data_IF_786785829356
#
_entry.id   IF_786785829356
#
_cell.length_a   1.000
_cell.length_b   1.000
_cell.length_c   1.000
_cell.angle_alpha   90.00
_cell.angle_beta   90.00
_cell.angle_gamma   90.00
#
_symmetry.space_group_name_H-M   'P 1'
#
loop_
_entity.id
_entity.type
_entity.pdbx_description
1 polymer ?
#
# COMPACT_ATOMS: atom_id res chain seq x y z
N UNK A 1 20.19 -9.43 -20.32
CA UNK A 1 19.48 -9.54 -18.95
C UNK A 1 18.58 -9.16 -18.77
N UNK A 2 17.08 -9.22 -18.75
CA UNK A 2 15.37 -8.94 -18.84
C UNK A 2 15.72 -8.25 -17.44
N UNK A 3 15.48 -7.24 -16.91
CA UNK A 3 14.94 -6.70 -15.78
C UNK A 3 13.42 -7.02 -15.99
N UNK A 4 12.71 -7.27 -14.44
CA UNK A 4 11.67 -7.76 -14.30
C UNK A 4 10.74 -6.36 -14.70
N UNK A 5 10.31 -6.30 -15.68
CA UNK A 5 9.27 -4.96 -15.60
C UNK A 5 8.94 -4.99 -14.05
N UNK A 6 8.56 -5.88 -13.32
CA UNK A 6 7.14 -5.88 -12.79
C UNK A 6 7.27 -5.05 -10.98
N UNK A 7 7.00 -4.13 -10.80
CA UNK A 7 7.35 -3.67 -9.19
C UNK A 7 7.51 -4.81 -8.03
N UNK A 8 8.19 -5.05 -7.09
CA UNK A 8 8.24 -5.90 -6.27
C UNK A 8 7.40 -5.45 -5.02
N UNK A 9 7.80 -4.04 -4.30
CA UNK A 9 7.57 -3.26 -3.19
C UNK A 9 6.69 -2.22 -3.44
N UNK A 10 5.89 -1.97 -2.89
CA UNK A 10 5.65 -0.17 -2.53
C UNK A 10 5.99 -0.07 -0.89
N UNK A 11 7.03 0.85 -1.16
CA UNK A 11 7.19 1.39 -0.24
C UNK A 11 6.65 2.96 0.32
N UNK A 12 5.65 3.25 1.21
CA UNK A 12 5.29 4.67 2.08
C UNK A 12 5.46 4.81 3.29
N UNK A 13 5.37 6.25 4.09
CA UNK A 13 5.25 6.49 4.72
C UNK A 13 3.56 6.60 5.34
N UNK A 14 3.00 5.62 6.47
CA UNK A 14 1.87 5.44 7.02
C UNK A 14 1.66 7.17 7.53
N UNK A 15 -0.13 7.35 6.96
CA UNK A 15 -0.51 8.56 7.30
C UNK A 15 -1.21 8.97 8.53
N UNK A 16 -0.70 7.81 9.62
CA UNK A 16 -0.78 8.10 10.75
C UNK A 16 0.34 9.30 11.35
N UNK A 17 -0.65 9.51 12.50
CA UNK A 17 0.87 10.28 13.58
C UNK A 17 1.80 9.57 13.99
N UNK A 18 2.41 8.38 13.87
CA UNK A 18 3.53 7.97 13.87
C UNK A 18 4.34 7.66 13.39
N UNK A 19 3.98 8.02 11.75
CA UNK A 19 4.51 7.97 10.51
C UNK A 19 5.53 6.59 10.00
N UNK A 20 5.06 5.65 10.66
CA UNK A 20 5.64 4.35 10.40
C UNK A 20 5.80 4.00 8.89
N UNK A 21 6.55 3.25 8.64
CA UNK A 21 7.10 2.81 7.29
C UNK A 21 5.95 2.11 6.83
N UNK A 22 5.35 1.68 5.83
CA UNK A 22 4.26 0.37 5.00
C UNK A 22 5.24 -0.32 4.01
N UNK A 23 5.47 -1.50 4.10
CA UNK A 23 5.72 -2.38 2.80
C UNK A 23 4.92 -3.33 2.19
N UNK A 24 4.45 -2.74 1.10
CA UNK A 24 3.06 -3.94 0.37
C UNK A 24 3.84 -4.67 -0.67
N UNK A 25 3.78 -5.79 -0.43
CA UNK A 25 4.43 -7.26 -1.09
C UNK A 25 3.58 -7.10 -2.61
N UNK A 26 4.12 -7.06 -4.00
CA UNK A 26 3.58 -6.54 -4.71
C UNK A 26 3.80 -7.65 -5.82
N UNK A 27 4.08 -8.78 -5.12
CA UNK A 27 4.17 -10.06 -5.66
C UNK A 27 2.31 -10.72 -5.95
N UNK A 28 1.53 -10.74 -7.19
CA UNK A 28 0.34 -11.25 -7.02
C UNK A 28 0.22 -12.78 -6.72
N UNK A 29 1.30 -13.75 -6.52
CA UNK A 29 1.23 -14.59 -5.61
C UNK A 29 0.89 -14.80 -4.16
N UNK A 30 0.75 -13.53 -3.58
CA UNK A 30 1.19 -13.36 -2.43
C UNK A 30 0.17 -12.21 -2.27
N UNK A 31 -1.02 -13.12 -1.07
CA UNK A 31 -2.09 -11.79 -0.49
C UNK A 31 -1.73 -10.94 0.75
N UNK A 32 -1.94 -9.60 0.78
CA UNK A 32 -3.49 -8.93 -0.24
C UNK A 32 -2.66 -9.12 -1.67
N UNK A 33 -3.49 -9.67 -2.79
CA UNK A 33 -2.78 -9.26 -4.42
C UNK A 33 -3.34 -7.62 -4.74
N UNK A 34 -2.11 -6.97 -4.47
CA UNK A 34 -2.46 -5.73 -4.73
C UNK A 34 -2.53 -5.00 -5.99
N UNK A 35 -3.73 -4.17 -6.49
CA UNK A 35 -3.59 -3.35 -7.71
C UNK A 35 -3.22 -1.98 -7.47
N UNK A 36 -2.27 -1.42 -8.15
CA UNK A 36 -2.05 0.01 -8.34
C UNK A 36 -2.04 0.48 -9.51
N UNK A 37 -2.96 1.33 -9.37
CA UNK A 37 -3.11 2.68 -10.60
C UNK A 37 -2.89 4.01 -10.38
N UNK A 38 -1.90 4.30 -11.62
CA UNK A 38 -0.42 5.17 -10.97
C UNK A 38 -0.94 6.47 -12.01
N UNK A 39 -2.05 5.98 -13.06
CA UNK A 39 -2.40 6.92 -14.59
C UNK A 39 -2.88 8.02 -13.86
N UNK A 40 -3.90 8.35 -12.37
CA UNK A 40 -4.64 9.55 -12.25
C UNK A 40 -4.17 9.28 -10.95
N UNK A 41 -4.58 9.90 -9.67
CA UNK A 41 -3.88 10.01 -8.19
C UNK A 41 -4.24 8.91 -7.57
N UNK A 42 -2.77 8.49 -7.20
CA UNK A 42 -2.93 6.98 -6.85
C UNK A 42 -3.62 6.50 -6.00
N UNK A 43 -3.87 5.39 -6.47
CA UNK A 43 -4.99 4.09 -5.95
C UNK A 43 -4.37 2.81 -5.66
N UNK A 44 -4.94 2.49 -4.78
CA UNK A 44 -4.39 1.30 -3.85
C UNK A 44 -5.46 0.05 -3.44
N UNK A 45 -5.76 -1.12 -4.19
CA UNK A 45 -6.53 -2.00 -3.50
C UNK A 45 -6.13 -3.10 -3.29
N UNK A 46 -6.62 -4.09 -2.47
CA UNK A 46 -7.68 -3.50 -1.15
C UNK A 46 -7.11 -2.35 -0.20
N UNK A 47 -7.61 -2.43 0.99
CA UNK A 47 -7.57 -1.66 2.05
C UNK A 47 -5.95 -1.76 2.32
N UNK A 48 -5.61 -1.18 2.97
CA UNK A 48 -4.40 -1.53 4.12
C UNK A 48 -4.71 -1.64 4.96
N UNK A 49 -4.81 -2.54 5.98
CA UNK A 49 -4.28 -2.84 7.29
C UNK A 49 -3.43 -3.56 8.50
N UNK A 50 -2.39 -2.62 8.15
CA UNK A 50 -1.23 -2.40 9.53
C UNK A 50 -1.84 -2.47 10.74
N UNK A 51 -1.10 -4.08 11.38
CA UNK A 51 -1.60 -3.84 12.82
C UNK A 51 0.07 -3.80 13.30
N UNK A 52 0.03 -3.33 14.16
CA UNK A 52 1.39 -2.80 15.11
C UNK A 52 1.30 -3.19 16.78
N UNK A 53 2.53 -3.16 17.66
CA UNK A 53 2.47 -2.89 18.90
C UNK A 53 1.79 -1.23 19.02
N UNK A 54 2.11 -0.44 18.62
CA UNK A 54 1.53 0.95 18.86
C UNK A 54 -0.30 1.19 18.44
N UNK A 55 -0.71 0.53 18.05
CA UNK A 55 -1.81 0.36 17.43
C UNK A 55 -2.65 -0.27 16.14
N UNK A 56 -3.72 -0.07 15.19
CA UNK A 56 -4.13 -0.55 14.45
C UNK A 56 -4.09 1.00 13.55
N UNK A 57 -3.66 0.57 11.79
CA UNK A 57 -4.12 1.44 10.86
C UNK A 57 -5.00 0.91 9.33
N UNK A 58 -6.27 1.41 9.63
CA UNK A 58 -6.82 0.88 8.35
C UNK A 58 -7.12 1.79 8.02
N UNK A 59 -7.40 1.69 6.19
CA UNK A 59 -7.75 2.60 5.33
C UNK A 59 -7.29 2.35 3.83
N UNK A 60 -8.04 3.08 3.07
CA UNK A 60 -8.07 2.94 1.47
C UNK A 60 -7.06 3.87 0.85
N UNK A 61 -6.45 3.89 0.18
CA UNK A 61 -6.03 5.27 -0.83
C UNK A 61 -6.65 5.03 -2.34
N UNK A 62 -7.11 5.61 -2.00
CA UNK A 62 -8.58 5.97 -3.75
C UNK A 62 -8.35 7.63 -4.22
N UNK A 63 -7.81 7.70 -5.52
CA UNK A 63 -7.70 8.98 -5.92
C UNK A 63 -6.85 9.82 -5.73
N UNK A 64 -5.35 9.41 -4.35
CA UNK A 64 -4.45 9.89 -3.84
C UNK A 64 -5.56 10.44 -2.55
N UNK A 65 -6.29 10.16 -2.12
CA UNK A 65 -6.94 10.23 -0.93
C UNK A 65 -6.94 9.05 -0.05
N UNK A 66 -6.82 10.08 1.64
CA UNK A 66 -6.81 8.42 2.42
C UNK A 66 -8.11 8.94 2.93
N UNK A 67 -8.78 7.32 3.09
CA UNK A 67 -10.25 7.38 3.39
C UNK A 67 -9.90 6.21 4.67
N UNK A 68 -9.66 6.88 6.03
CA UNK A 68 -10.01 5.95 6.88
C UNK A 68 -11.26 4.81 6.94
N UNK A 69 -10.51 3.83 7.89
CA UNK A 69 -11.97 2.90 8.24
C UNK A 69 -12.33 3.35 9.77
#
# INVERSE_FOLDING_TARGET
MAFDKHPKWLAFDCPCKDRHRVLLNLNPNRQPAWTIHTQAPLTITPSIDETRASGRCHYFLQNGQVVWV
#
